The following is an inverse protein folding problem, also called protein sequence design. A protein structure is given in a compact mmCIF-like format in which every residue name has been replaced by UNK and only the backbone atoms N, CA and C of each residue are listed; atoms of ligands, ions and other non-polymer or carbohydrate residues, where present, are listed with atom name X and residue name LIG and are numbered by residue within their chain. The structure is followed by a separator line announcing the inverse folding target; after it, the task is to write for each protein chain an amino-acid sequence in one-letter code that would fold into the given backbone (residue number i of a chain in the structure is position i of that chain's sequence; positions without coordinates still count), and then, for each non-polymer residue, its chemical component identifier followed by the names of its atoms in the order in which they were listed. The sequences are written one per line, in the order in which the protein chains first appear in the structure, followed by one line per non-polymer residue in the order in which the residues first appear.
data_IF_915512187035
#
_entry.id   IF_915512187035
#
_cell.length_a   1.000
_cell.length_b   1.000
_cell.length_c   1.000
_cell.angle_alpha   90.00
_cell.angle_beta   90.00
_cell.angle_gamma   90.00
#
_symmetry.space_group_name_H-M   'P 1'
#
loop_
_entity.id
_entity.type
_entity.pdbx_description
1 polymer ?
#
# COMPACT_ATOMS: atom_id res chain seq x y z
N UNK A 1 -1.43 1.19 10.45
CA UNK A 1 -1.78 -0.50 10.14
C UNK A 1 -0.74 -1.56 11.27
N UNK A 2 -0.86 -2.63 11.45
CA UNK A 2 0.25 -3.37 11.49
C UNK A 2 0.77 -4.47 11.04
N UNK A 3 1.97 -4.83 11.49
CA UNK A 3 2.67 -5.68 10.69
C UNK A 3 2.67 -6.94 11.15
N UNK A 4 1.87 -7.36 12.17
CA UNK A 4 1.53 -8.48 12.78
C UNK A 4 0.28 -9.37 12.35
N UNK A 5 -0.29 -8.17 11.16
CA UNK A 5 -1.30 -8.99 10.04
C UNK A 5 -0.55 -9.60 8.92
N UNK A 6 1.11 -9.42 8.56
CA UNK A 6 1.28 -10.21 7.63
C UNK A 6 2.45 -11.12 8.14
N UNK A 7 2.96 -10.36 9.04
CA UNK A 7 4.33 -11.94 9.19
C UNK A 7 4.22 -12.08 11.07
N UNK A 8 4.79 -13.42 10.83
CA UNK A 8 4.99 -13.73 12.68
C UNK A 8 5.81 -13.14 12.94
N UNK A 9 6.41 -13.43 14.70
CA UNK A 9 8.21 -12.73 14.93
C UNK A 9 8.92 -12.92 14.81
N UNK A 10 8.95 -14.23 14.38
CA UNK A 10 10.17 -15.13 13.64
C UNK A 10 10.32 -14.44 12.25
N UNK A 11 9.58 -14.53 11.49
CA UNK A 11 9.77 -14.23 9.86
C UNK A 11 10.07 -12.46 10.15
N UNK A 12 9.68 -12.03 11.08
CA UNK A 12 10.07 -10.53 11.47
C UNK A 12 12.10 -10.30 11.47
N UNK A 13 12.34 -11.08 12.78
CA UNK A 13 13.43 -11.33 13.15
C UNK A 13 14.26 -11.75 11.99
N UNK A 14 14.12 -12.16 11.17
CA UNK A 14 14.56 -13.56 10.16
C UNK A 14 14.74 -11.73 8.91
N UNK A 15 13.84 -11.61 8.64
CA UNK A 15 13.94 -10.66 7.65
C UNK A 15 14.80 -8.97 7.90
N UNK A 16 14.62 -8.75 9.59
CA UNK A 16 15.50 -7.51 9.71
C UNK A 16 16.79 -8.14 9.63
N UNK A 17 17.05 -9.11 10.03
CA UNK A 17 18.22 -9.55 9.90
C UNK A 17 18.88 -9.34 8.56
N UNK A 18 18.28 -10.14 7.61
CA UNK A 18 18.48 -10.11 6.13
C UNK A 18 18.73 -8.64 5.57
N UNK A 19 18.00 -7.71 6.36
CA UNK A 19 18.05 -6.26 5.59
C UNK A 19 19.47 -5.19 6.46
N UNK A 20 19.79 -5.77 7.47
CA UNK A 20 20.96 -4.87 8.57
C UNK A 20 21.93 -5.46 7.54
N UNK A 21 22.04 -7.01 7.85
CA UNK A 21 23.26 -7.08 6.62
C UNK A 21 23.44 -6.79 5.32
N UNK A 22 22.27 -6.69 4.69
CA UNK A 22 22.23 -6.15 3.18
C UNK A 22 22.31 -4.79 2.82
N UNK A 23 21.58 -4.05 4.05
CA UNK A 23 21.15 -2.53 3.49
C UNK A 23 22.05 -1.76 4.42
N UNK A 24 23.42 -2.13 5.27
CA UNK A 24 24.10 -1.06 6.56
C UNK A 24 24.77 -0.11 5.79
N UNK A 25 25.15 -0.22 4.50
CA UNK A 25 25.90 0.68 3.79
C UNK A 25 25.39 1.07 2.54
N UNK A 26 24.10 1.25 2.23
CA UNK A 26 23.34 2.06 1.55
C UNK A 26 22.43 2.86 1.66
N UNK A 27 22.63 4.39 1.26
CA UNK A 27 22.08 5.28 1.33
C UNK A 27 20.69 5.52 0.11
N UNK A 28 20.49 4.76 -0.44
CA UNK A 28 19.60 4.77 -1.47
C UNK A 28 19.74 3.57 -1.50
N UNK A 29 17.08 3.36 -1.96
CA UNK A 29 16.99 2.34 -1.84
C UNK A 29 15.57 2.09 -2.70
N UNK A 30 15.50 1.59 -3.61
CA UNK A 30 14.76 1.20 -5.19
C UNK A 30 13.44 0.13 -4.72
N UNK A 31 12.55 1.32 -5.11
CA UNK A 31 11.10 0.87 -5.21
C UNK A 31 10.72 0.26 -6.39
N UNK A 32 9.41 0.02 -6.97
CA UNK A 32 9.04 0.14 -8.13
C UNK A 32 7.38 0.03 -8.18
N UNK A 33 6.48 0.29 -9.34
CA UNK A 33 5.04 0.19 -9.67
C UNK A 33 4.88 0.30 -10.97
N UNK A 34 4.14 -0.57 -11.61
CA UNK A 34 3.77 0.00 -12.78
C UNK A 34 4.55 -0.74 -13.81
N UNK A 35 5.67 -1.39 -13.54
CA UNK A 35 6.81 -1.52 -14.55
C UNK A 35 6.87 -2.91 -14.48
N UNK A 36 7.51 -4.16 -15.32
CA UNK A 36 7.82 -5.66 -15.13
C UNK A 36 9.26 -5.48 -14.02
N UNK A 37 9.17 -6.91 -13.18
CA UNK A 37 9.77 -6.95 -12.39
C UNK A 37 11.40 -7.04 -12.56
N UNK A 38 11.30 -7.84 -13.79
CA UNK A 38 12.72 -7.86 -14.74
C UNK A 38 13.62 -6.80 -14.43
N UNK A 39 12.62 -5.68 -15.03
CA UNK A 39 13.52 -4.38 -15.76
C UNK A 39 13.72 -3.21 -14.01
N UNK A 40 12.86 -3.75 -13.07
CA UNK A 40 13.64 -3.05 -11.93
C UNK A 40 14.34 -3.41 -11.49
N UNK A 41 14.98 -5.11 -11.62
CA UNK A 41 15.95 -5.99 -10.97
C UNK A 41 17.02 -5.24 -11.61
N UNK A 42 16.81 -5.13 -13.10
CA UNK A 42 18.10 -5.15 -13.87
C UNK A 42 18.32 -3.44 -13.96
N UNK A 43 17.55 -2.54 -13.89
CA UNK A 43 18.03 -1.40 -13.51
C UNK A 43 18.73 -1.08 -11.98
N UNK A 44 18.52 -1.75 -11.33
CA UNK A 44 18.88 -1.45 -9.86
C UNK A 44 20.59 -2.53 -9.60
N UNK A 45 20.38 -3.37 -10.75
CA UNK A 45 21.83 -3.80 -10.51
C UNK A 45 22.60 -2.80 -11.37
N UNK A 46 22.22 -2.34 -12.35
CA UNK A 46 22.97 -1.50 -13.23
C UNK A 46 24.12 -0.09 -12.81
N UNK A 47 22.69 0.39 -11.32
CA UNK A 47 22.75 1.61 -10.64
C UNK A 47 23.52 1.03 -9.35
N UNK A 48 23.93 -0.56 -9.23
CA UNK A 48 24.53 -0.78 -7.99
C UNK A 48 23.46 -0.30 -6.84
N UNK A 49 21.92 -0.19 -6.71
CA UNK A 49 21.23 -0.21 -6.07
C UNK A 49 20.44 -1.34 -5.64
N UNK A 50 20.23 -1.41 -4.26
CA UNK A 50 19.39 -2.63 -3.87
C UNK A 50 17.79 -2.33 -3.89
N UNK A 51 16.74 -2.98 -4.75
CA UNK A 51 15.45 -3.59 -4.50
C UNK A 51 14.83 -4.31 -3.26
N UNK A 52 13.29 -4.34 -2.78
CA UNK A 52 13.09 -5.37 -1.83
C UNK A 52 13.66 -6.44 -2.18
N UNK A 53 13.73 -7.05 -3.32
CA UNK A 53 13.89 -9.03 -3.68
C UNK A 53 15.79 -9.01 -3.55
N UNK A 54 16.42 -7.83 -4.17
CA UNK A 54 17.83 -7.71 -3.77
C UNK A 54 18.23 -8.14 -2.42
N UNK A 55 17.41 -7.24 -1.84
CA UNK A 55 18.07 -7.03 -0.25
C UNK A 55 17.62 -8.30 0.84
N UNK A 56 16.84 -9.06 -0.05
CA UNK A 56 16.11 -10.56 0.57
C UNK A 56 17.28 -11.19 0.59
N UNK A 57 18.29 -11.21 -0.26
CA UNK A 57 19.21 -12.23 -0.96
C UNK A 57 18.60 -13.71 -0.83
N UNK A 58 19.32 -14.55 -0.34
CA UNK A 58 19.11 -15.92 -0.21
C UNK A 58 17.33 -16.50 -0.03
N UNK A 59 16.77 -15.35 1.36
CA UNK A 59 15.06 -15.61 1.03
C UNK A 59 14.69 -15.30 0.22
N UNK A 60 14.74 -14.63 -1.07
CA UNK A 60 13.92 -14.43 -2.68
C UNK A 60 14.23 -15.44 -3.38
N UNK A 61 15.53 -15.71 -3.73
CA UNK A 61 16.19 -16.55 -4.60
C UNK A 61 15.33 -17.94 -4.79
N UNK A 62 15.75 -18.53 -6.29
CA UNK A 62 15.14 -19.45 -6.80
C UNK A 62 15.60 -20.93 -6.00
N UNK A 63 16.26 -20.88 -5.61
CA UNK A 63 17.09 -22.28 -4.87
C UNK A 63 15.71 -23.19 -4.52
N UNK A 64 15.09 -24.07 -4.79
CA UNK A 64 13.69 -25.05 -5.02
C UNK A 64 13.67 -25.38 -3.42
N UNK A 65 15.07 -26.10 -2.89
CA UNK A 65 15.45 -26.50 -1.89
C UNK A 65 15.48 -26.08 -0.22
N UNK A 66 15.88 -24.61 -0.51
CA UNK A 66 15.57 -23.83 0.60
C UNK A 66 14.40 -22.45 0.69
N UNK A 67 13.44 -22.54 -0.35
CA UNK A 67 12.44 -21.51 -0.32
C UNK A 67 11.87 -21.68 0.87
N UNK A 68 11.08 -20.23 1.62
CA UNK A 68 10.28 -20.11 2.08
C UNK A 68 8.65 -20.13 1.36
N UNK A 69 8.71 -19.70 0.14
CA UNK A 69 7.85 -19.93 -0.98
C UNK A 69 7.45 -21.58 -1.26
N UNK A 70 8.64 -22.45 -1.32
CA UNK A 70 8.20 -24.00 -1.39
C UNK A 70 7.42 -24.39 -0.19
N UNK A 71 7.64 -23.85 0.32
CA UNK A 71 6.53 -24.43 2.29
C UNK A 71 5.11 -23.52 2.51
N UNK A 72 5.15 -22.53 1.63
CA UNK A 72 4.23 -21.58 1.83
C UNK A 72 2.95 -21.52 0.18
N UNK A 73 1.80 -21.42 0.65
CA UNK A 73 0.72 -21.53 -0.46
C UNK A 73 0.94 -19.50 -0.52
N UNK A 74 0.41 -19.78 -2.23
CA UNK A 74 0.16 -18.60 -2.72
C UNK A 74 -0.17 -17.51 -2.35
N UNK A 75 -1.51 -17.45 -1.11
CA UNK A 75 -1.53 -17.18 -0.52
C UNK A 75 -1.21 -15.79 0.59
N UNK A 76 -0.35 -17.30 1.50
CA UNK A 76 0.67 -17.26 1.93
C UNK A 76 2.19 -16.12 1.91
N UNK A 77 2.30 -16.54 0.98
CA UNK A 77 4.01 -16.05 -0.11
C UNK A 77 3.15 -14.93 -0.14
N UNK A 78 2.12 -14.47 -0.52
CA UNK A 78 1.83 -13.01 -0.84
C UNK A 78 1.46 -12.40 0.43
N UNK A 79 1.30 -12.71 1.41
CA UNK A 79 1.32 -12.15 2.77
C UNK A 79 2.92 -11.87 2.87
N UNK A 80 3.19 -12.84 3.25
CA UNK A 80 4.68 -12.45 3.48
C UNK A 80 5.52 -11.28 2.78
N UNK A 81 5.11 -11.09 1.31
CA UNK A 81 5.95 -10.42 0.56
C UNK A 81 5.34 -8.86 0.88
N UNK A 82 4.36 -8.91 1.50
CA UNK A 82 3.25 -7.60 1.70
C UNK A 82 4.23 -7.31 3.06
N UNK A 83 4.36 -8.12 4.09
CA UNK A 83 5.13 -7.56 5.04
C UNK A 83 6.52 -7.33 5.14
N UNK A 84 7.15 -7.88 4.12
CA UNK A 84 8.02 -7.51 3.57
C UNK A 84 8.81 -7.03 3.38
N UNK A 85 7.82 -6.20 2.59
CA UNK A 85 7.60 -4.66 1.55
C UNK A 85 7.03 -3.81 2.85
N UNK A 86 7.09 -4.14 3.96
CA UNK A 86 6.71 -3.30 5.16
C UNK A 86 7.70 -2.97 5.56
N UNK A 87 8.39 -3.75 6.10
CA UNK A 87 9.52 -3.73 6.45
C UNK A 87 10.88 -3.09 5.74
N UNK A 88 11.18 -3.49 4.46
CA UNK A 88 11.54 -2.61 3.53
C UNK A 88 11.89 -1.34 3.32
N UNK A 89 10.25 -0.50 3.48
CA UNK A 89 9.64 0.43 3.54
C UNK A 89 10.28 1.41 4.85
N UNK A 90 10.18 0.57 6.04
CA UNK A 90 10.72 0.90 7.56
C UNK A 90 12.10 0.98 7.32
N UNK A 91 12.73 0.32 6.70
CA UNK A 91 14.53 0.44 6.75
C UNK A 91 14.46 1.53 6.01
N UNK A 92 14.03 2.34 4.96
CA UNK A 92 14.51 3.41 4.19
C UNK A 92 13.81 4.89 4.53
N UNK A 93 13.28 4.53 5.63
CA UNK A 93 12.68 5.93 6.68
C UNK A 93 13.82 6.10 7.80
N UNK A 94 14.83 5.33 7.53
CA UNK A 94 16.31 5.70 8.86
C UNK A 94 17.24 6.27 8.34
N UNK A 95 17.10 7.78 7.39
CA UNK A 95 17.63 8.55 6.94
C UNK A 95 18.35 7.93 5.54
N UNK A 96 17.34 7.56 4.62
CA UNK A 96 17.35 6.88 3.34
C UNK A 96 17.02 7.85 2.14
N UNK A 97 17.03 7.89 1.20
CA UNK A 97 16.99 8.35 0.30
C UNK A 97 16.36 7.14 -0.43
N UNK A 98 15.10 7.77 -1.58
CA UNK A 98 13.85 6.84 -2.33
C UNK A 98 13.69 6.92 -3.60
N UNK A 99 15.09 5.89 -4.50
CA UNK A 99 14.28 5.89 -5.84
C UNK A 99 12.91 5.14 -6.21
N UNK A 100 12.00 5.77 -6.96
CA UNK A 100 10.66 4.89 -7.25
C UNK A 100 10.93 4.61 -8.79
N UNK A 101 10.89 3.19 -9.60
CA UNK A 101 10.75 2.89 -10.78
C UNK A 101 9.37 2.92 -11.30
N UNK A 102 8.79 3.80 -11.90
CA UNK A 102 7.50 3.78 -12.45
C UNK A 102 7.19 4.09 -13.95
N UNK A 103 5.98 3.70 -14.56
CA UNK A 103 5.38 4.14 -15.71
C UNK A 103 5.46 5.44 -15.77
N UNK A 104 5.86 6.18 -17.03
CA UNK A 104 6.10 7.46 -17.56
C UNK A 104 4.18 8.03 -17.27
N UNK A 105 4.56 9.53 -16.29
CA UNK A 105 2.72 10.26 -15.91
C UNK A 105 2.03 10.05 -17.92
N UNK A 106 0.39 9.94 -17.85
CA UNK A 106 -0.20 10.01 -16.67
C UNK A 106 -0.48 8.80 -16.15
N UNK A 107 -0.15 7.74 -16.41
CA UNK A 107 -0.28 5.90 -15.63
C UNK A 107 0.93 5.39 -14.48
N UNK A 108 1.30 6.22 -14.14
CA UNK A 108 2.39 6.59 -13.12
C UNK A 108 2.16 4.95 -11.74
N UNK A 109 0.94 4.55 -11.58
CA UNK A 109 0.88 3.65 -10.94
C UNK A 109 0.30 2.29 -11.68
N UNK A 110 0.67 0.84 -10.94
CA UNK A 110 -0.27 0.26 -11.44
C UNK A 110 -1.69 0.17 -11.06
N UNK A 111 -2.18 -0.26 -12.57
CA UNK A 111 -3.70 -0.64 -12.92
C UNK A 111 -4.18 -1.95 -11.72
N UNK A 112 -3.36 -2.70 -10.94
CA UNK A 112 -3.40 -3.40 -9.83
C UNK A 112 -4.34 -2.55 -8.91
N UNK A 113 -5.36 -2.61 -8.38
CA UNK A 113 -6.19 -2.52 -6.86
C UNK A 113 -5.41 -2.52 -5.65
N UNK A 114 -4.99 -3.48 -5.60
CA UNK A 114 -3.95 -3.55 -4.39
C UNK A 114 -2.40 -3.72 -5.10
N UNK A 115 -1.52 -2.78 -5.36
CA UNK A 115 -0.61 -3.13 -5.23
C UNK A 115 0.08 -2.62 -3.94
N UNK A 116 1.25 -3.50 -3.74
CA UNK A 116 2.45 -3.08 -2.36
C UNK A 116 2.75 -1.84 -2.15
N UNK A 117 3.07 -1.03 -3.61
CA UNK A 117 3.67 0.29 -3.24
C UNK A 117 2.41 1.38 -3.05
N UNK A 118 1.61 1.39 -3.46
CA UNK A 118 0.12 2.35 -2.87
C UNK A 118 -0.40 1.91 -1.98
N UNK A 119 -0.25 1.20 -0.87
CA UNK A 119 -1.37 0.46 0.14
C UNK A 119 -0.47 0.35 1.14
N UNK A 120 1.18 0.10 1.32
CA UNK A 120 1.70 -0.09 2.48
C UNK A 120 3.04 0.86 1.81
N UNK A 121 3.99 0.77 0.84
CA UNK A 121 5.37 1.44 1.08
C UNK A 121 5.26 2.89 0.87
N UNK A 122 4.23 3.56 -0.05
CA UNK A 122 4.08 4.82 0.22
C UNK A 122 3.57 5.92 1.17
N UNK A 123 2.76 5.19 1.86
CA UNK A 123 1.97 5.58 3.12
C UNK A 123 3.21 5.62 4.62
N UNK A 124 4.09 4.67 4.12
CA UNK A 124 5.51 4.59 5.26
C UNK A 124 6.18 5.77 4.84
N UNK A 125 6.73 5.47 3.67
CA UNK A 125 7.61 6.34 3.40
C UNK A 125 7.77 7.69 3.42
N UNK A 126 6.60 8.37 3.41
CA UNK A 126 5.52 10.01 3.75
C UNK A 126 5.32 9.86 4.95
N UNK A 127 5.59 9.00 5.90
CA UNK A 127 5.73 9.11 7.34
C UNK A 127 4.38 8.96 8.22
N UNK A 128 2.86 8.88 7.32
CA UNK A 128 1.87 8.60 7.54
C UNK A 128 1.60 7.62 8.46
N UNK A 129 2.29 6.32 8.79
CA UNK A 129 2.18 5.39 9.99
C UNK A 129 2.86 5.41 10.62
N UNK A 130 3.96 6.30 10.84
CA UNK A 130 4.75 6.50 12.06
C UNK A 130 5.99 7.91 11.43
N UNK A 131 6.04 8.79 12.35
CA UNK A 131 6.88 9.53 12.83
C UNK A 131 8.47 9.80 11.88
N UNK A 132 9.12 8.39 11.76
CA UNK A 132 9.63 8.26 10.77
C UNK A 132 9.10 8.08 9.45
N UNK A 133 10.22 8.95 8.32
CA UNK A 133 9.92 9.25 6.88
C UNK A 133 11.31 8.58 5.93
N UNK A 134 10.92 8.64 4.52
CA UNK A 134 12.33 8.69 3.99
C UNK A 134 12.84 10.53 4.02
N UNK A 135 14.12 10.71 3.21
CA UNK A 135 14.18 11.89 3.11
C UNK A 135 13.77 12.24 1.78
N UNK A 136 13.54 12.16 1.05
CA UNK A 136 13.25 12.19 -0.67
C UNK A 136 13.02 10.93 -1.10
N UNK A 137 11.95 11.15 -1.89
CA UNK A 137 11.39 10.23 -2.94
C UNK A 137 11.14 10.40 -4.40
N UNK A 138 12.10 10.25 -5.24
CA UNK A 138 12.03 10.60 -6.64
C UNK A 138 11.74 9.29 -7.15
N UNK A 139 10.71 10.13 -8.81
CA UNK A 139 10.99 8.84 -9.39
C UNK A 139 11.51 9.00 -10.64
N UNK A 140 11.39 7.45 -11.23
CA UNK A 140 12.57 7.49 -12.14
C UNK A 140 11.45 6.73 -13.52
N UNK A 141 11.27 7.15 -14.87
CA UNK A 141 10.84 6.60 -15.66
C UNK A 141 11.83 5.35 -16.80
N UNK A 142 12.28 4.36 -16.41
CA UNK A 142 12.91 3.43 -17.24
C UNK A 142 12.38 2.94 -18.49
N UNK A 143 10.89 3.30 -18.61
CA UNK A 143 10.46 2.48 -19.85
C UNK A 143 10.48 3.28 -21.31
N UNK A 144 10.52 4.94 -21.02
CA UNK A 144 11.11 5.73 -21.77
C UNK A 144 12.69 5.98 -22.05
N UNK A 145 12.75 5.75 -23.59
CA UNK A 145 14.24 5.64 -23.97
C UNK A 145 14.79 6.97 -23.64
N UNK A 146 16.08 6.96 -23.06
CA UNK A 146 17.03 8.16 -22.68
C UNK A 146 16.54 8.34 -21.13
N UNK A 147 14.97 8.29 -20.82
CA UNK A 147 14.93 8.25 -18.97
C UNK A 147 15.52 7.80 -18.20
N UNK A 148 15.92 6.48 -18.43
CA UNK A 148 16.32 5.45 -17.42
C UNK A 148 17.44 6.01 -16.31
N UNK A 149 17.94 7.48 -16.75
CA UNK A 149 18.74 8.60 -16.19
C UNK A 149 18.35 9.19 -15.14
N UNK A 150 16.78 9.78 -15.60
CA UNK A 150 16.35 11.02 -15.22
C UNK A 150 15.49 11.10 -14.11
N UNK A 151 15.65 11.53 -13.18
CA UNK A 151 14.93 11.37 -11.67
C UNK A 151 14.41 12.53 -11.43
N UNK A 152 13.46 13.10 -10.81
CA UNK A 152 13.26 14.10 -10.31
C UNK A 152 12.27 13.87 -9.19
N UNK A 153 11.97 14.69 -8.28
CA UNK A 153 11.66 14.96 -6.91
C UNK A 153 9.69 14.56 -7.21
N UNK A 154 9.50 13.84 -6.31
CA UNK A 154 7.71 13.85 -6.03
C UNK A 154 7.52 14.09 -4.62
N UNK A 155 8.32 13.99 -3.31
CA UNK A 155 8.37 14.29 -1.88
C UNK A 155 9.56 14.56 -1.23
N UNK A 156 9.86 15.13 0.02
CA UNK A 156 8.50 16.28 0.17
C UNK A 156 7.57 17.33 -0.66
N UNK A 157 8.81 17.49 -1.90
CA UNK A 157 8.45 18.84 -2.49
C UNK A 157 8.64 17.64 -4.20
N UNK A 158 6.85 18.40 -4.49
CA UNK A 158 6.61 17.69 -6.01
C UNK A 158 7.44 18.72 -7.24
N UNK A 159 8.29 17.94 -7.78
CA UNK A 159 8.95 18.55 -9.28
C UNK A 159 8.79 18.05 -10.00
N UNK A 160 7.22 17.67 -10.39
CA UNK A 160 6.80 16.40 -11.70
C UNK A 160 6.81 17.65 -12.80
N UNK A 161 6.53 19.13 -12.24
CA UNK A 161 7.07 20.28 -13.53
C UNK A 161 8.75 20.07 -14.55
N UNK A 162 9.87 19.05 -13.84
CA UNK A 162 10.96 19.21 -14.09
C UNK A 162 10.98 17.55 -15.41
N UNK A 163 10.03 17.16 -15.06
CA UNK A 163 9.63 15.83 -16.10
C UNK A 163 9.16 16.49 -17.88
N UNK A 164 8.31 17.27 -17.36
CA UNK A 164 7.84 17.52 -18.49
C UNK A 164 8.62 18.66 -19.64
N UNK A 165 9.62 19.63 -18.79
CA UNK A 165 10.40 19.88 -19.46
C UNK A 165 11.61 18.90 -20.25
N UNK A 166 11.82 18.52 -19.45
CA UNK A 166 12.77 17.01 -19.83
C UNK A 166 12.35 16.38 -20.84
N UNK A 167 10.80 16.05 -20.96
CA UNK A 167 10.42 14.77 -22.24
C UNK A 167 10.06 16.02 -23.74
N UNK A 168 10.22 17.34 -23.13
CA UNK A 168 9.74 18.35 -24.34
C UNK A 168 11.34 18.62 -25.27
N UNK A 169 12.68 18.72 -24.20
CA UNK A 169 14.01 18.68 -24.57
C UNK A 169 14.25 16.92 -25.72
N UNK A 170 13.98 15.83 -24.86
CA UNK A 170 13.99 14.36 -25.69
C UNK A 170 12.91 14.62 -27.31
N UNK A 171 11.81 15.19 -27.17
CA UNK A 171 10.75 15.15 -27.98
C UNK A 171 11.63 15.72 -28.78
N UNK A 172 12.04 16.91 -29.00
CA UNK A 172 13.02 17.97 -29.81
C UNK A 172 13.97 17.28 -29.99
N UNK A 173 14.82 16.51 -29.29
CA UNK A 173 15.96 16.48 -29.91
C UNK A 173 16.03 15.17 -30.47
N UNK A 174 15.13 14.03 -30.58
CA UNK A 174 15.03 12.97 -31.54
C UNK A 174 14.04 13.43 -32.90
N UNK A 175 13.39 14.70 -32.51
CA UNK A 175 13.27 14.99 -33.85
C UNK A 175 13.91 15.77 -34.46
N UNK A 176 14.92 16.53 -33.99
CA UNK A 176 16.14 17.12 -35.09
C UNK A 176 17.13 15.52 -35.40
N UNK A 177 17.06 14.98 -34.13
CA UNK A 177 18.11 13.38 -35.12
C UNK A 177 17.34 13.10 -36.34
N UNK A 178 16.61 12.95 -36.46
CA UNK A 178 15.58 12.19 -37.21
C UNK A 178 15.57 13.37 -38.81
N UNK A 179 15.50 14.12 -38.90
CA UNK A 179 15.80 15.51 -39.41
C UNK A 179 17.53 15.57 -40.20
N UNK A 180 17.96 15.10 -39.12
CA UNK A 180 19.54 15.12 -39.43
C UNK A 180 19.94 13.83 -40.40
N UNK A 181 19.34 12.80 -39.47
CA UNK A 181 19.49 11.08 -40.14
C UNK A 181 18.75 10.93 -41.76
N UNK A 182 17.45 11.61 -41.93
CA UNK A 182 16.74 11.95 -43.29
C UNK A 182 17.76 12.81 -44.29
N UNK A 183 18.28 14.00 -43.37
CA UNK A 183 19.40 14.82 -44.71
C UNK A 183 20.75 13.49 -45.13
N UNK A 184 21.13 12.93 -44.51
CA UNK A 184 22.46 12.00 -44.60
C UNK A 184 21.70 10.98 -45.45
N UNK A 185 20.52 10.86 -45.42
CA UNK A 185 20.00 9.33 -46.31
C UNK A 185 19.50 10.09 -47.46
N UNK A 186 19.26 11.30 -47.97
CA UNK A 186 18.91 11.61 -49.14
C UNK A 186 20.17 12.16 -49.60
N UNK A 187 21.33 11.93 -49.26
CA UNK A 187 22.93 12.48 -49.72
C UNK A 187 23.41 10.95 -50.11
N UNK A 188 22.99 10.38 -49.45
CA UNK A 188 23.44 8.79 -50.44
C UNK A 188 22.42 8.57 -51.46
N UNK A 189 21.39 8.83 -51.54
CA UNK A 189 20.53 8.67 -52.93
C UNK A 189 21.29 9.49 -54.13
N UNK A 190 21.50 10.47 -53.41
CA UNK A 190 22.01 11.71 -54.50
C UNK A 190 23.82 11.39 -55.19
N UNK A 191 24.24 10.80 -54.45
CA UNK A 191 26.09 10.27 -54.39
C UNK A 191 26.31 9.09 -55.55
N UNK A 192 25.89 9.00 -57.04
CA UNK A 192 26.64 8.41 -57.94
C UNK A 192 26.82 9.77 -58.96
N UNK A 193 28.03 9.95 -58.84
CA UNK A 193 28.77 11.03 -59.90
C UNK A 193 29.26 12.18 -59.46
N UNK A 194 30.80 12.35 -59.50
CA UNK A 194 31.94 13.36 -59.12
C UNK A 194 32.43 13.49 -58.05
N UNK A 195 33.66 13.90 -57.96
CA UNK A 195 34.45 13.57 -56.58
C UNK A 195 35.22 15.07 -56.73
N UNK A 196 35.04 16.07 -55.33
CA UNK A 196 36.16 16.92 -55.26
C UNK A 196 36.01 18.08 -55.03
N UNK A 197 36.26 18.51 -54.09
CA UNK A 197 36.81 19.58 -53.05
C UNK A 197 35.83 20.45 -52.39
N UNK A 198 35.95 20.77 -51.11
CA UNK A 198 35.07 21.94 -50.29
C UNK A 198 34.97 21.79 -48.85
N UNK A 199 35.91 21.45 -48.26
CA UNK A 199 35.49 20.53 -46.51
C UNK A 199 35.56 22.44 -45.26
N UNK A 200 35.78 23.60 -45.69
CA UNK A 200 35.70 24.60 -44.96
C UNK A 200 34.69 25.52 -45.14
N UNK A 201 33.53 25.41 -45.88
CA UNK A 201 32.70 26.27 -46.29
C UNK A 201 31.18 25.92 -45.47
N UNK A 202 30.77 24.50 -45.15
CA UNK A 202 29.71 24.23 -44.57
C UNK A 202 29.68 24.30 -43.13
N UNK A 203 30.88 24.37 -42.30
CA UNK A 203 30.38 24.64 -40.91
C UNK A 203 30.33 26.14 -40.72
N UNK A 204 30.35 27.24 -41.71
CA UNK A 204 29.98 28.78 -41.34
C UNK A 204 28.28 28.90 -41.61
N UNK A 205 28.03 28.46 -42.68
CA UNK A 205 27.00 28.20 -42.84
C UNK A 205 25.39 27.44 -41.93
N UNK A 206 26.43 26.42 -41.51
CA UNK A 206 25.66 25.97 -40.47
C UNK A 206 25.52 26.95 -38.94
N UNK A 207 26.35 27.59 -38.74
CA UNK A 207 26.50 28.14 -37.59
C UNK A 207 25.78 29.57 -37.69
N UNK A 208 25.31 30.45 -38.73
CA UNK A 208 24.81 31.22 -39.33
C UNK A 208 23.29 30.79 -39.48
N UNK A 209 22.66 30.08 -39.86
CA UNK A 209 21.21 29.11 -39.68
C UNK A 209 21.07 29.12 -38.09
N UNK A 210 21.72 28.38 -37.70
CA UNK A 210 21.65 27.97 -36.37
C UNK A 210 21.21 29.02 -35.18
N UNK A 211 22.03 30.03 -35.58
CA UNK A 211 21.15 31.85 -34.78
C UNK A 211 20.22 32.45 -35.54
N UNK A 212 20.00 32.02 -37.10
CA UNK A 212 19.09 32.77 -37.10
C UNK A 212 17.68 32.30 -36.71
N UNK A 213 17.45 30.76 -36.79
CA UNK A 213 16.66 29.68 -36.39
C UNK A 213 16.30 30.28 -34.51
N UNK A 214 17.01 31.07 -33.71
CA UNK A 214 16.51 31.75 -32.46
C UNK A 214 15.76 32.73 -32.61
N UNK A 215 15.98 33.80 -33.06
CA UNK A 215 15.14 35.27 -33.38
C UNK A 215 13.57 34.52 -33.88
N UNK A 216 13.34 34.09 -34.95
CA UNK A 216 11.81 33.68 -35.44
C UNK A 216 11.61 32.52 -33.60
N UNK A 217 12.29 31.53 -33.35
CA UNK A 217 11.50 31.13 -32.11
C UNK A 217 11.08 32.12 -30.79
N UNK A 218 11.81 33.64 -31.20
CA UNK A 218 11.24 34.11 -30.21
C UNK A 218 9.54 34.79 -30.07
N UNK A 219 9.51 34.84 -31.85
CA UNK A 219 8.17 35.77 -31.91
C UNK A 219 7.24 34.57 -32.32
N UNK A 220 7.08 33.63 -32.47
CA UNK A 220 6.13 32.91 -32.93
C UNK A 220 5.31 32.08 -32.27
N UNK A 221 6.40 31.67 -31.28
CA UNK A 221 5.54 30.67 -30.22
C UNK A 221 5.58 31.10 -28.69
N UNK A 222 5.26 32.03 -28.98
CA UNK A 222 4.18 32.53 -27.74
C UNK A 222 2.66 32.64 -27.81
N UNK A 223 2.07 32.93 -28.68
CA UNK A 223 0.59 33.32 -29.03
C UNK A 223 0.55 31.50 -29.27
N UNK A 224 0.76 30.82 -29.76
CA UNK A 224 0.49 29.67 -30.17
C UNK A 224 0.74 28.47 -29.04
N UNK A 225 1.93 28.68 -27.87
CA UNK A 225 1.78 27.55 -26.57
C UNK A 225 0.64 28.36 -26.08
N UNK A 226 0.31 29.53 -25.78
CA UNK A 226 -0.33 30.24 -24.48
C UNK A 226 -2.05 29.02 -25.37
N UNK A 227 -2.38 29.22 -26.73
CA UNK A 227 -3.14 28.85 -27.07
C UNK A 227 -3.39 27.34 -26.96
N UNK A 228 -2.87 26.63 -27.13
CA UNK A 228 -2.47 25.00 -26.83
C UNK A 228 -2.38 24.76 -25.00
N UNK A 229 -1.96 25.55 -24.55
CA UNK A 229 -2.24 25.62 -23.16
C UNK A 229 -3.73 25.67 -22.26
N UNK A 230 -4.19 26.78 -22.90
CA UNK A 230 -5.71 26.94 -22.66
C UNK A 230 -6.47 25.88 -23.19
N UNK A 231 -6.61 25.18 -24.19
CA UNK A 231 -7.03 24.40 -24.36
C UNK A 231 -6.80 23.08 -24.39
N UNK A 232 -5.64 22.61 -24.07
CA UNK A 232 -5.20 21.74 -22.96
C UNK A 232 -5.86 21.76 -21.50
N UNK A 233 -5.79 22.69 -20.96
CA UNK A 233 -6.17 22.61 -19.66
C UNK A 233 -7.77 22.98 -19.50
N UNK A 234 -8.49 23.17 -20.53
CA UNK A 234 -10.13 22.76 -20.92
C UNK A 234 -10.17 21.38 -20.97
N UNK A 235 -9.58 21.05 -21.76
CA UNK A 235 -9.88 19.39 -21.99
C UNK A 235 -9.45 18.38 -20.49
N UNK A 236 -8.25 18.99 -19.77
CA UNK A 236 -7.96 18.39 -18.36
C UNK A 236 -8.87 19.01 -17.32
N UNK A 237 -9.90 20.21 -17.44
CA UNK A 237 -10.69 20.56 -16.45
C UNK A 237 -11.78 19.84 -16.86
N UNK A 238 -12.37 19.15 -18.56
CA UNK A 238 -13.71 18.58 -18.38
C UNK A 238 -13.34 16.94 -18.13
N UNK A 239 -12.51 16.06 -18.43
CA UNK A 239 -11.96 15.45 -17.50
C UNK A 239 -11.54 15.11 -16.00
N UNK A 240 -11.59 16.38 -15.22
CA UNK A 240 -11.80 16.57 -13.79
C UNK A 240 -12.83 16.21 -13.22
N UNK A 241 -13.64 17.05 -13.89
CA UNK A 241 -15.28 17.33 -13.99
C UNK A 241 -15.88 15.87 -14.06
N UNK A 242 -15.94 15.22 -15.27
CA UNK A 242 -16.15 13.71 -15.84
C UNK A 242 -15.80 12.76 -14.45
N UNK A 243 -14.85 12.90 -14.00
CA UNK A 243 -14.14 12.36 -13.01
C UNK A 243 -14.62 12.18 -11.84
N UNK A 244 -14.76 13.72 -11.11
CA UNK A 244 -15.34 14.02 -9.91
C UNK A 244 -16.77 13.55 -10.13
N UNK A 245 -17.55 13.35 -11.36
CA UNK A 245 -19.12 13.31 -11.34
C UNK A 245 -19.75 11.46 -11.06
N UNK A 246 -18.25 11.21 -11.95
CA UNK A 246 -18.34 9.57 -11.68
C UNK A 246 -18.39 9.22 -9.96
N UNK A 247 -16.68 10.02 -9.33
CA UNK A 247 -16.79 9.07 -7.81
C UNK A 247 -18.26 10.20 -7.31
N UNK A 248 -18.73 11.00 -6.95
CA UNK A 248 -19.64 11.43 -6.60
C UNK A 248 -20.79 10.39 -6.60
N UNK A 249 -20.93 9.78 -7.91
CA UNK A 249 -21.77 8.46 -7.67
C UNK A 249 -21.62 7.10 -7.27
N UNK A 250 -20.40 6.85 -7.55
CA UNK A 250 -19.96 5.73 -6.71
C UNK A 250 -20.19 5.86 -5.42
N UNK A 251 -19.54 7.02 -4.37
CA UNK A 251 -19.68 7.46 -3.09
C UNK A 251 -21.10 7.40 -2.72
N UNK A 252 -22.50 7.77 -3.39
CA UNK A 252 -23.54 8.21 -3.05
C UNK A 252 -24.39 6.41 -3.17
N UNK A 253 -23.88 5.30 -3.82
CA UNK A 253 -24.16 4.05 -4.23
C UNK A 253 -23.59 3.32 -3.11
N UNK A 254 -22.22 3.69 -2.32
CA UNK A 254 -21.68 2.73 -1.85
C UNK A 254 -22.46 3.40 -0.20
N UNK A 255 -22.69 4.73 0.21
CA UNK A 255 -23.24 5.53 1.28
C UNK A 255 -24.91 4.64 1.52
N UNK A 256 -25.63 4.74 0.22
CA UNK A 256 -26.68 3.27 0.37
C UNK A 256 -26.98 2.28 0.58
N UNK A 257 -25.39 1.77 -0.02
CA UNK A 257 -25.23 0.47 0.17
C UNK A 257 -24.37 0.02 1.83
N UNK A 258 -23.71 0.95 2.52
CA UNK A 258 -23.44 0.64 3.84
C UNK A 258 -24.88 1.07 4.72
N UNK A 259 -26.00 1.69 4.75
CA UNK A 259 -27.00 2.18 4.89
C UNK A 259 -28.17 0.74 5.29
N UNK A 260 -28.06 0.23 3.48
CA UNK A 260 -28.92 -0.96 3.64
C UNK A 260 -27.87 -1.90 4.58
N UNK A 261 -27.15 -2.26 4.82
CA UNK A 261 -25.97 -2.95 5.50
C UNK A 261 -26.28 -3.34 7.09
N UNK A 262 -26.43 -1.76 7.36
CA UNK A 262 -26.49 -1.26 8.99
C UNK A 262 -27.95 -1.79 9.29
N UNK A 263 -29.23 -1.41 8.34
CA UNK A 263 -30.41 -1.61 8.68
C UNK A 263 -31.04 -3.02 8.52
N UNK A 264 -30.12 -4.28 7.99
CA UNK A 264 -30.01 -5.53 8.39
C UNK A 264 -29.16 -6.00 9.49
N UNK A 265 -28.28 -5.46 9.76
CA UNK A 265 -27.85 -5.33 10.99
C UNK A 265 -28.50 -5.21 12.53
N UNK A 266 -28.91 -4.10 12.40
CA UNK A 266 -29.98 -3.47 13.60
C UNK A 266 -31.07 -4.05 13.72
N UNK A 267 -31.57 -4.95 12.30
CA UNK A 267 -32.86 -5.68 12.43
C UNK A 267 -32.66 -6.95 13.26
N UNK A 268 -31.59 -7.63 12.36
CA UNK A 268 -31.03 -8.78 13.55
C UNK A 268 -30.91 -8.75 15.12
N UNK A 269 -30.01 -7.85 15.15
CA UNK A 269 -29.85 -7.14 16.83
C UNK A 269 -31.40 -7.13 17.58
N UNK A 270 -31.86 -6.60 17.57
CA UNK A 270 -33.42 -6.46 17.93
C UNK A 270 -33.68 -8.08 18.48
N UNK A 271 -33.90 -8.97 17.23
CA UNK A 271 -34.39 -10.00 17.20
C UNK A 271 -33.75 -10.83 18.46
N UNK A 272 -31.95 -11.09 18.06
CA UNK A 272 -30.95 -11.38 19.60
C UNK A 272 -31.65 -10.72 20.46
N UNK A 273 -31.68 -9.88 21.02
CA UNK A 273 -32.14 -9.23 21.89
C UNK A 273 -33.71 -9.70 22.76
N UNK A 274 -33.93 -9.67 21.65
CA UNK A 274 -35.61 -10.31 22.21
C UNK A 274 -35.75 -11.83 22.39
N UNK A 275 -34.77 -12.29 21.58
CA UNK A 275 -34.37 -13.95 21.91
C UNK A 275 -33.61 -14.47 23.80
N UNK A 276 -32.68 -13.04 23.66
CA UNK A 276 -32.14 -13.34 24.84
C UNK A 276 -32.88 -12.95 26.15
N UNK A 277 -33.80 -12.14 26.13
CA UNK A 277 -34.85 -11.66 27.22
C UNK A 277 -35.75 -12.92 27.79
N UNK A 278 -36.48 -12.99 26.25
CA UNK A 278 -37.17 -14.71 26.32
C UNK A 278 -36.53 -15.72 27.39
N UNK A 279 -35.44 -16.18 26.77
CA UNK A 279 -34.47 -16.66 27.78
C UNK A 279 -34.11 -16.32 29.05
N UNK A 280 -33.94 -15.64 29.49
CA UNK A 280 -33.82 -14.88 30.61
C UNK A 280 -34.75 -14.94 31.45
N UNK A 281 -35.98 -14.62 31.35
CA UNK A 281 -37.72 -14.70 31.78
C UNK A 281 -37.62 -16.19 32.34
N UNK A 282 -37.45 -16.95 31.13
CA UNK A 282 -37.66 -18.86 31.35
C UNK A 282 -37.00 -18.92 32.44
N UNK A 283 -35.86 -18.49 32.44
CA UNK A 283 -34.64 -18.60 33.72
C UNK A 283 -35.01 -18.51 35.00
N UNK A 284 -35.34 -16.93 34.85
CA UNK A 284 -35.85 -16.56 36.14
C UNK A 284 -36.86 -17.46 36.86
N UNK A 285 -38.01 -17.82 35.89
CA UNK A 285 -39.21 -18.21 36.44
C UNK A 285 -38.86 -19.56 36.71
N UNK A 286 -37.86 -20.74 36.82
CA UNK A 286 -37.47 -22.07 36.96
C UNK A 286 -36.74 -21.85 37.98
N UNK A 287 -36.15 -20.47 38.28
CA UNK A 287 -35.24 -20.35 39.29
C UNK A 287 -35.71 -19.99 40.53
N UNK A 288 -36.84 -19.11 40.84
CA UNK A 288 -38.03 -19.14 41.52
C UNK A 288 -38.92 -20.14 41.97
N UNK A 289 -38.84 -21.35 41.43
CA UNK A 289 -39.88 -22.42 41.63
C UNK A 289 -38.83 -23.21 42.45
N UNK A 290 -37.37 -23.35 41.67
CA UNK A 290 -36.14 -24.00 42.42
C UNK A 290 -35.96 -23.44 43.80
N UNK A 291 -35.97 -22.01 44.34
CA UNK A 291 -35.79 -21.41 45.23
C UNK A 291 -37.31 -21.79 46.04
N UNK A 292 -38.55 -21.78 45.85
CA UNK A 292 -39.64 -22.40 46.58
C UNK A 292 -39.46 -23.39 46.87
N UNK A 293 -39.00 -24.62 45.46
CA UNK A 293 -38.88 -26.04 46.27
C UNK A 293 -37.84 -26.50 47.67
N UNK A 294 -36.78 -25.33 47.45
CA UNK A 294 -35.62 -25.48 48.07
C UNK A 294 -36.39 -24.91 49.80
N UNK A 295 -36.71 -23.92 49.81
CA UNK A 295 -37.62 -23.43 50.96
C UNK A 295 -38.77 -24.62 52.02
N UNK A 296 -39.78 -24.85 50.82
CA UNK A 296 -40.32 -25.85 51.32
C UNK A 296 -39.91 -27.34 52.50
N UNK A 297 -39.04 -27.76 51.31
CA UNK A 297 -37.72 -28.86 51.85
C UNK A 297 -37.38 -28.07 53.07
N UNK A 298 -36.71 -26.87 53.43
CA UNK A 298 -35.89 -26.49 54.24
C UNK A 298 -36.86 -25.97 55.57
N UNK A 299 -38.35 -25.88 55.44
CA UNK A 299 -39.20 -25.72 56.82
C UNK A 299 -39.57 -26.65 56.78
N UNK A 300 -39.73 -28.04 56.07
CA UNK A 300 -40.20 -30.05 56.30
C UNK A 300 -39.06 -30.31 57.13
N UNK A 301 -37.69 -30.04 57.32
CA UNK A 301 -36.61 -30.08 57.94
C UNK A 301 -36.61 -29.46 59.02
N UNK A 302 -36.81 -28.65 59.77
CA UNK A 302 -36.85 -27.45 60.49
C UNK A 302 -37.96 -28.06 61.58
N UNK A 303 -39.11 -28.60 61.02
CA UNK A 303 -40.47 -29.02 61.88
C UNK A 303 -39.83 -30.53 62.29
N UNK A 304 -39.37 -31.17 61.40
CA UNK A 304 -38.63 -32.56 61.97
C UNK A 304 -37.95 -32.42 62.88
N UNK A 305 -36.70 -31.36 63.02
CA UNK A 305 -35.93 -31.04 64.36
C UNK A 305 -35.92 -30.81 65.20
N UNK A 306 -37.53 -29.84 65.01
CA UNK A 306 -38.45 -29.67 66.44
C UNK A 306 -38.86 -30.78 67.01
N UNK A 307 -39.95 -31.45 66.53
CA UNK A 307 -40.07 -32.52 67.09
C UNK A 307 -38.81 -33.49 67.71
N UNK A 308 -37.69 -34.02 66.91
CA UNK A 308 -36.67 -34.01 67.59
C UNK A 308 -36.15 -33.74 69.09
N UNK A 309 -36.17 -32.38 68.98
CA UNK A 309 -35.64 -31.74 69.59
C UNK A 309 -36.75 -31.92 71.53
N UNK A 310 -38.10 -31.45 71.21
CA UNK A 310 -39.15 -31.93 72.26
C UNK A 310 -38.82 -33.67 72.76
N UNK A 311 -38.52 -34.19 71.79
CA UNK A 311 -38.62 -35.92 72.04
C UNK A 311 -36.99 -36.14 73.18
N UNK A 312 -36.07 -35.59 72.46
CA UNK A 312 -34.73 -35.50 73.43
C UNK A 312 -35.10 -34.67 74.64
N UNK A 313 -35.57 -33.69 74.63
CA UNK A 313 -36.03 -32.69 75.96
C UNK A 313 -36.68 -33.80 77.07
N UNK A 314 -37.89 -34.44 76.70
CA UNK A 314 -38.81 -34.94 77.18
C UNK A 314 -37.89 -36.34 77.33
N UNK A 315 -37.37 -37.23 76.54
CA UNK A 315 -36.37 -38.23 76.98
C UNK A 315 -34.94 -37.97 78.48
N UNK A 316 -34.31 -36.62 78.13
CA UNK A 316 -34.07 -36.05 79.38
C UNK A 316 -34.61 -35.73 80.88
N UNK A 317 -35.88 -34.85 80.15
CA UNK A 317 -36.89 -35.07 81.72
C UNK A 317 -37.33 -36.18 82.42
N UNK A 318 -37.41 -37.24 81.77
CA UNK A 318 -38.31 -38.26 81.97
C UNK A 318 -36.64 -39.39 82.64
N UNK A 319 -35.39 -38.74 82.56
CA UNK A 319 -33.92 -39.37 82.71
C UNK A 319 -33.47 -39.06 84.21
N UNK A 320 -34.43 -37.55 84.20
CA UNK A 320 -34.12 -36.74 85.49
C UNK A 320 -34.91 -37.11 86.31
N UNK A 321 -36.20 -37.64 86.09
CA UNK A 321 -37.43 -38.10 87.31
C UNK A 321 -36.69 -39.54 87.61
N UNK A 322 -36.18 -40.52 86.63
CA UNK A 322 -35.52 -41.56 86.90
C UNK A 322 -35.11 -41.28 88.28
N UNK A 323 -34.07 -40.56 87.96
CA UNK A 323 -32.97 -39.85 88.93
C UNK A 323 -32.81 -39.97 90.90
N UNK A 324 -34.24 -38.84 90.37
CA UNK A 324 -35.11 -38.55 91.82
C UNK A 324 -35.64 -39.43 92.74
N UNK A 325 -35.98 -40.62 91.63
CA UNK A 325 -36.67 -41.48 92.85
C UNK A 325 -35.70 -42.74 93.39
N UNK A 326 -34.21 -42.76 93.05
CA UNK A 326 -33.30 -43.34 93.57
C UNK A 326 -32.66 -43.07 94.75
#
# INVERSE_FOLDING_TARGET
MCISRYLCQSEIAELNQAFEVSLEHDSVLVFWTGIPFQLAKDWARANKLKTLTIAMGSLYADNKRLRPKARKSTTSWSRYMKGASWLFAQKACQNRRVIVLTKAPPNVYSMREHSSYREIEEPILKGCVSDQHAIQIDYVHPTVSGAAGFAYQMWPVDRSCEWFDFLECITITNMLRNIVQRSRLRKSESLRHADDAGLDQQSKQTHLLVAACRNVKARITQPKMEAVRLEAEKQQQKAREKRAANQAKVEKEQQVALEKRAAKQAKVEKEQQAAREKRAAKQAKVEKEQQAALEKRAAKQAKVEKEQQVAREKREVMSFKRKMQM
#
